data_IF_460069223173
#
_entry.id   IF_460069223173
#
_cell.length_a   1.000
_cell.length_b   1.000
_cell.length_c   1.000
_cell.angle_alpha   90.00
_cell.angle_beta   90.00
_cell.angle_gamma   90.00
#
_symmetry.space_group_name_H-M   'P 1'
#
loop_
_entity.id
_entity.type
_entity.pdbx_description
1 polymer ?
#
# COMPACT_ATOMS: atom_id res chain seq x y z
N UNK A 1 -0.63 -24.47 -3.69
CA UNK A 1 -1.23 -23.73 -4.19
C UNK A 1 -0.93 -22.34 -4.31
N UNK A 2 -1.01 -21.32 -5.16
CA UNK A 2 -0.45 -20.57 -5.77
C UNK A 2 -1.87 -19.26 -5.28
N UNK A 3 -0.88 -17.79 -4.63
CA UNK A 3 -2.16 -16.89 -3.83
C UNK A 3 -1.64 -15.65 -4.83
N UNK A 4 -2.29 -14.66 -5.46
CA UNK A 4 -2.34 -13.22 -5.46
C UNK A 4 -2.36 -12.79 -4.57
N UNK A 5 -1.71 -11.95 -3.65
CA UNK A 5 -2.41 -11.03 -2.37
C UNK A 5 -2.18 -9.29 -2.89
N UNK A 6 -3.59 -8.96 -2.71
CA UNK A 6 -3.20 -7.36 -3.31
C UNK A 6 -3.25 -7.12 -2.23
N UNK A 7 -2.75 -5.50 -2.07
CA UNK A 7 -2.85 -4.57 -1.12
C UNK A 7 -2.96 -3.14 -1.33
N UNK A 8 -3.41 -2.31 -0.79
CA UNK A 8 -3.60 -0.82 -1.06
C UNK A 8 -2.29 0.12 -0.64
N UNK A 9 -1.53 -0.79 0.47
CA UNK A 9 0.05 -0.25 1.36
C UNK A 9 0.14 -1.77 1.71
N UNK A 10 1.27 -1.68 2.15
CA UNK A 10 2.09 -2.87 2.61
C UNK A 10 1.94 -3.18 3.99
N UNK A 11 1.73 -4.38 4.32
CA UNK A 11 1.03 -4.88 5.42
C UNK A 11 2.43 -4.83 6.69
N UNK A 12 3.34 -4.11 6.55
CA UNK A 12 4.44 -4.40 7.60
C UNK A 12 4.95 -2.60 7.73
N UNK A 13 5.13 -2.21 8.72
CA UNK A 13 4.69 -2.28 9.94
C UNK A 13 3.29 -3.06 10.34
N UNK A 14 3.04 -3.88 10.89
CA UNK A 14 2.06 -3.67 11.74
C UNK A 14 1.59 -2.75 12.94
N UNK A 15 1.12 -1.95 12.61
CA UNK A 15 1.41 -0.62 13.35
C UNK A 15 -0.12 -0.12 13.72
N UNK A 16 -0.66 -0.46 12.85
CA UNK A 16 -2.44 -0.27 12.55
C UNK A 16 -2.98 -1.22 12.55
N UNK A 17 -4.34 -1.52 13.22
CA UNK A 17 -5.52 -2.95 12.85
C UNK A 17 -5.78 -3.10 11.69
N UNK A 18 -6.12 -2.64 10.87
CA UNK A 18 -5.60 -2.89 8.94
C UNK A 18 -4.49 -4.14 8.65
N UNK A 19 -3.17 -3.07 9.13
CA UNK A 19 -2.30 -3.66 9.17
C UNK A 19 -1.88 -4.95 9.60
N UNK A 20 -2.44 -4.45 10.78
CA UNK A 20 -1.98 -5.87 11.87
C UNK A 20 -2.39 -7.04 11.25
N UNK A 21 -3.92 -7.30 10.75
CA UNK A 21 -4.66 -8.51 10.43
C UNK A 21 -4.44 -8.82 9.03
N UNK A 22 -3.85 -7.80 8.02
CA UNK A 22 -3.62 -8.27 7.13
C UNK A 22 -1.93 -8.98 6.96
N UNK A 23 -0.78 -8.57 7.65
CA UNK A 23 0.52 -9.36 8.49
C UNK A 23 0.02 -10.45 8.57
N UNK A 24 -0.53 -10.59 9.66
CA UNK A 24 -0.59 -12.27 10.01
C UNK A 24 -1.51 -13.13 9.43
N UNK A 25 -2.52 -12.77 8.67
CA UNK A 25 -2.93 -12.92 7.24
C UNK A 25 -2.48 -13.77 6.35
N UNK A 26 -1.03 -12.94 5.95
CA UNK A 26 0.24 -13.04 4.94
C UNK A 26 0.94 -14.31 5.42
N UNK A 27 1.34 -13.97 6.77
CA UNK A 27 2.23 -15.20 7.81
C UNK A 27 1.39 -16.52 7.67
N UNK A 28 0.87 -16.14 7.68
CA UNK A 28 -0.03 -17.69 8.41
C UNK A 28 -0.55 -17.92 7.06
N UNK A 29 -0.79 -17.89 5.41
CA UNK A 29 -0.68 -18.22 4.56
C UNK A 29 0.68 -18.79 4.03
N UNK A 30 1.70 -18.12 4.08
CA UNK A 30 3.15 -18.47 3.97
C UNK A 30 3.29 -19.69 4.55
N UNK A 31 3.04 -19.54 5.84
CA UNK A 31 3.67 -20.69 6.94
C UNK A 31 3.02 -22.10 6.96
N UNK A 32 2.05 -21.80 6.04
CA UNK A 32 0.58 -23.44 5.77
C UNK A 32 1.22 -23.54 4.41
N UNK A 33 2.54 -23.12 4.09
CA UNK A 33 3.07 -23.58 2.43
C UNK A 33 2.85 -23.21 1.08
N UNK A 34 1.39 -22.04 1.10
CA UNK A 34 1.22 -21.41 0.20
C UNK A 34 1.88 -20.36 -0.69
N UNK A 35 2.39 -20.53 -1.90
CA UNK A 35 2.99 -19.67 -2.87
C UNK A 35 2.22 -18.08 -3.09
N UNK A 36 2.93 -17.37 -1.96
CA UNK A 36 1.86 -16.23 -2.03
C UNK A 36 2.61 -15.30 -2.83
N UNK A 37 2.18 -14.73 -3.93
CA UNK A 37 2.81 -13.31 -4.60
C UNK A 37 2.15 -11.94 -3.76
N UNK A 38 2.74 -11.05 -3.21
CA UNK A 38 2.62 -10.14 -2.94
C UNK A 38 2.54 -8.72 -4.21
N UNK A 39 1.18 -8.32 -4.13
CA UNK A 39 1.42 -7.03 -5.31
C UNK A 39 0.60 -5.90 -4.26
N UNK A 40 1.54 -4.74 -4.01
CA UNK A 40 0.94 -3.76 -3.63
C UNK A 40 1.82 -2.51 -4.00
N UNK A 41 0.54 -1.43 -3.41
CA UNK A 41 0.92 -0.33 -3.73
C UNK A 41 2.55 0.35 -2.21
N UNK A 42 3.79 0.71 -2.70
CA UNK A 42 4.73 1.53 -1.14
C UNK A 42 4.55 3.05 -1.46
N UNK A 43 4.86 3.42 -0.30
CA UNK A 43 5.15 4.66 0.15
C UNK A 43 6.61 5.17 0.12
N UNK A 44 7.10 6.21 -0.25
CA UNK A 44 9.14 6.51 -0.03
C UNK A 44 9.16 5.85 0.96
N UNK A 45 8.59 6.24 2.56
CA UNK A 45 8.77 6.01 3.78
C UNK A 45 8.45 4.72 4.22
N UNK A 46 8.13 3.46 3.66
CA UNK A 46 7.53 1.89 3.36
C UNK A 46 8.71 1.50 2.61
N UNK A 47 9.08 1.69 1.59
CA UNK A 47 10.25 1.20 1.11
C UNK A 47 11.29 0.27 1.77
N UNK A 48 11.58 0.69 3.15
CA UNK A 48 12.48 0.42 3.45
C UNK A 48 11.87 -1.24 4.42
N UNK A 49 10.55 -1.44 4.18
CA UNK A 49 10.26 -2.35 4.61
C UNK A 49 9.85 -3.66 3.47
N UNK A 50 9.99 -3.25 2.68
CA UNK A 50 10.04 -4.55 1.51
C UNK A 50 10.74 -5.62 1.93
N UNK A 51 11.98 -5.30 2.05
CA UNK A 51 12.57 -7.06 1.94
C UNK A 51 12.06 -7.93 3.20
N UNK A 52 11.53 -7.31 4.37
CA UNK A 52 11.13 -7.84 5.17
C UNK A 52 9.57 -8.87 4.33
N UNK A 53 9.00 -7.98 3.44
CA UNK A 53 7.70 -9.00 3.08
C UNK A 53 8.11 -10.06 2.19
N UNK A 54 9.77 -10.06 1.76
CA UNK A 54 10.36 -10.97 0.77
C UNK A 54 10.95 -12.51 1.59
N UNK A 55 11.22 -11.99 2.88
CA UNK A 55 11.12 -13.09 3.47
C UNK A 55 9.66 -14.24 3.85
N UNK A 56 8.76 -13.32 3.94
CA UNK A 56 7.22 -14.43 3.99
C UNK A 56 6.85 -14.69 2.36
N UNK A 57 6.86 -13.80 1.27
CA UNK A 57 6.32 -14.45 0.06
C UNK A 57 7.55 -14.60 -0.76
N UNK A 58 7.00 -15.25 -1.80
CA UNK A 58 7.22 -16.35 -2.60
C UNK A 58 8.05 -14.96 -3.75
N UNK A 59 6.97 -14.22 -3.97
CA UNK A 59 7.06 -12.67 -4.74
C UNK A 59 6.59 -11.96 -4.02
N UNK A 60 7.28 -10.44 -4.30
CA UNK A 60 7.11 -9.28 -3.95
C UNK A 60 6.78 -7.89 -4.96
N UNK A 61 5.51 -7.67 -5.41
CA UNK A 61 5.70 -6.00 -6.66
C UNK A 61 5.34 -5.17 -5.70
N UNK A 62 6.22 -3.99 -5.67
CA UNK A 62 5.80 -2.86 -5.18
C UNK A 62 5.14 -1.92 -6.26
N UNK A 63 4.58 -1.03 -6.58
CA UNK A 63 4.20 0.18 -7.24
C UNK A 63 4.54 1.25 -6.45
N UNK A 64 5.20 2.46 -6.92
CA UNK A 64 5.59 3.60 -5.67
C UNK A 64 4.57 4.54 -5.93
N UNK A 65 3.61 5.24 -4.50
CA UNK A 65 3.12 6.02 -4.58
C UNK A 65 3.59 7.25 -4.96
N UNK A 66 3.44 8.39 -5.76
CA UNK A 66 3.90 8.77 -6.23
C UNK A 66 2.96 10.20 -5.94
N UNK A 67 3.32 10.52 -4.52
CA UNK A 67 2.33 12.30 -4.69
C UNK A 67 3.48 13.70 -4.95
N UNK A 68 2.76 14.41 -5.84
CA UNK A 68 3.40 15.79 -6.14
C UNK A 68 2.97 16.75 -5.39
N UNK A 69 3.74 17.58 -4.52
CA UNK A 69 3.24 18.88 -3.91
C UNK A 69 2.93 19.63 -4.83
N UNK A 70 3.27 19.33 -6.07
CA UNK A 70 2.80 20.61 -7.25
C UNK A 70 1.73 20.54 -7.41
N UNK A 71 1.16 18.99 -6.97
CA UNK A 71 -0.22 19.54 -8.12
C UNK A 71 -1.24 18.95 -7.02
N UNK A 72 -0.69 18.79 -5.88
CA UNK A 72 -1.57 19.71 -4.20
C UNK A 72 -1.95 20.61 -4.29
N UNK A 73 -0.97 21.47 -4.99
CA UNK A 73 -1.59 23.08 -5.20
C UNK A 73 -2.32 23.44 -6.20
N UNK A 74 -2.39 22.77 -6.87
CA UNK A 74 -3.91 22.68 -8.26
C UNK A 74 -4.81 22.40 -8.00
N UNK A 75 -4.72 20.78 -7.02
CA UNK A 75 -6.23 20.56 -6.43
C UNK A 75 -6.95 21.48 -5.31
N UNK A 76 -5.46 22.15 -4.58
CA UNK A 76 -5.99 23.08 -4.16
C UNK A 76 -7.01 24.36 -4.52
N UNK A 77 -6.42 24.82 -5.12
CA UNK A 77 -6.89 26.43 -6.19
C UNK A 77 -8.11 25.32 -6.52
N UNK A 78 -8.09 24.24 -7.08
CA UNK A 78 -9.04 24.08 -7.94
C UNK A 78 -10.31 23.42 -6.97
N UNK A 79 -10.26 23.51 -6.15
CA UNK A 79 -11.21 23.15 -4.73
C UNK A 79 -12.04 24.18 -3.52
N UNK A 80 -11.21 25.30 -4.48
CA UNK A 80 -11.34 26.78 -3.86
C UNK A 80 -12.94 27.01 -5.07
N UNK A 81 -12.39 27.31 -6.42
CA UNK A 81 -13.52 27.18 -7.55
C UNK A 81 -14.52 25.81 -7.63
N UNK A 82 -14.24 25.00 -7.36
CA UNK A 82 -15.32 23.89 -7.49
C UNK A 82 -16.33 23.82 -6.06
N UNK A 83 -15.98 23.96 -4.93
CA UNK A 83 -16.75 24.01 -3.69
C UNK A 83 -16.92 22.70 -3.20
N UNK A 84 -15.79 21.81 -4.13
CA UNK A 84 -15.37 20.29 -3.59
C UNK A 84 -14.82 20.02 -2.57
N UNK A 85 -14.67 19.63 -1.72
CA UNK A 85 -13.59 19.07 -0.20
C UNK A 85 -12.21 19.09 -1.30
N UNK A 86 -11.37 19.39 -0.95
CA UNK A 86 -9.47 19.10 -1.43
C UNK A 86 -9.10 17.60 -1.85
N UNK A 87 -9.52 16.93 -0.67
CA UNK A 87 -9.41 15.32 -0.97
C UNK A 87 -10.00 15.22 -1.49
N UNK A 88 -11.65 15.07 -2.10
CA UNK A 88 -12.48 14.15 -3.21
C UNK A 88 -11.86 14.76 -4.47
N UNK A 89 -11.19 16.50 -4.21
CA UNK A 89 -10.81 17.07 -6.09
C UNK A 89 -8.80 16.43 -6.27
N UNK A 90 -8.44 15.52 -5.31
CA UNK A 90 -7.13 15.36 -5.27
C UNK A 90 -7.50 13.90 -5.41
N UNK A 91 -8.17 12.65 -5.13
CA UNK A 91 -8.71 11.81 -5.35
C UNK A 91 -9.47 11.13 -6.14
N UNK A 92 -10.02 11.98 -7.00
CA UNK A 92 -10.88 11.74 -7.86
C UNK A 92 -9.93 11.36 -9.36
#
# INVERSE_FOLDING_TARGET
MRILFLTQIIPYPPNAGPRVKTWHLLRYLSENGYDVTLASFVRPDEEEYVPVLREVCTAVHTVPIRRSRVSDVGYWLKSHVSRRPFLIERDD
#
